data_IF_230053245693
#
_entry.id   IF_230053245693
#
_cell.length_a   1.000
_cell.length_b   1.000
_cell.length_c   1.000
_cell.angle_alpha   90.00
_cell.angle_beta   90.00
_cell.angle_gamma   90.00
#
_symmetry.space_group_name_H-M   'P 1'
#
loop_
_entity.id
_entity.type
_entity.pdbx_description
1 polymer ?
#
# COMPACT_ATOMS: atom_id res chain seq x y z
N UNK A 1 11.39 32.45 30.14
CA UNK A 1 12.97 32.30 29.67
C UNK A 1 12.73 30.92 28.75
N UNK A 2 12.71 31.40 27.37
CA UNK A 2 12.51 30.58 25.96
C UNK A 2 13.62 29.79 26.19
N UNK A 3 13.45 28.44 26.64
CA UNK A 3 14.67 27.46 26.34
C UNK A 3 14.24 26.87 24.85
N UNK A 4 15.06 27.58 23.79
CA UNK A 4 15.38 27.50 22.23
C UNK A 4 15.94 25.72 22.44
N UNK A 5 15.60 24.32 22.92
CA UNK A 5 16.18 23.41 22.71
C UNK A 5 16.68 23.69 20.91
N UNK A 6 17.92 23.68 21.10
CA UNK A 6 18.30 23.43 19.77
C UNK A 6 18.92 22.35 19.20
N UNK A 7 17.73 22.19 18.19
CA UNK A 7 17.77 20.56 17.41
C UNK A 7 18.73 20.34 16.72
N UNK A 8 19.79 19.34 17.62
CA UNK A 8 20.65 18.70 17.41
C UNK A 8 20.48 18.28 16.06
N UNK A 9 21.37 18.84 14.90
CA UNK A 9 21.44 18.16 13.48
C UNK A 9 21.50 16.58 13.38
N UNK A 10 20.63 15.86 13.12
CA UNK A 10 20.63 14.33 13.07
C UNK A 10 21.03 13.88 12.37
N UNK A 11 22.38 13.59 12.36
CA UNK A 11 23.42 12.28 11.22
C UNK A 11 22.23 11.76 10.33
N UNK A 12 22.61 12.07 8.94
CA UNK A 12 21.99 11.27 7.93
C UNK A 12 22.35 9.74 7.74
N UNK A 13 23.66 10.00 8.48
CA UNK A 13 24.32 8.51 7.78
C UNK A 13 23.82 7.72 9.01
N UNK A 14 24.13 8.35 10.67
CA UNK A 14 23.23 7.43 11.50
C UNK A 14 21.78 7.09 11.16
N UNK A 15 20.69 7.81 10.32
CA UNK A 15 19.52 7.33 10.40
C UNK A 15 19.64 6.57 9.20
N UNK A 16 20.50 6.22 8.52
CA UNK A 16 20.35 5.41 7.18
C UNK A 16 21.30 4.12 7.76
N UNK A 17 22.32 3.98 8.68
CA UNK A 17 22.17 2.50 9.35
C UNK A 17 21.53 2.08 10.12
N UNK A 18 20.61 2.86 10.97
CA UNK A 18 19.84 2.41 11.36
C UNK A 18 18.08 2.12 11.01
N UNK A 19 18.49 2.66 9.56
CA UNK A 19 17.20 2.25 9.09
C UNK A 19 17.26 1.03 8.08
N UNK A 20 18.91 0.46 8.03
CA UNK A 20 18.94 -0.80 6.88
C UNK A 20 17.92 -2.17 7.32
N UNK A 21 17.24 -2.38 8.48
CA UNK A 21 16.44 -3.40 8.96
C UNK A 21 14.83 -3.29 7.73
N UNK A 22 14.54 -2.14 7.62
CA UNK A 22 13.87 -2.00 6.28
C UNK A 22 14.48 -2.32 5.34
N UNK A 23 15.31 -2.04 4.75
CA UNK A 23 16.13 -2.50 3.39
C UNK A 23 16.18 -4.01 3.52
N UNK A 24 16.47 -4.42 4.88
CA UNK A 24 16.12 -6.23 4.41
C UNK A 24 15.26 -6.93 4.21
N UNK A 25 13.59 -6.07 4.35
CA UNK A 25 13.07 -6.43 4.21
C UNK A 25 12.57 -6.81 2.34
N UNK A 26 13.27 -5.36 1.36
CA UNK A 26 13.42 -5.61 0.04
C UNK A 26 14.44 -7.09 -0.10
N UNK A 27 15.38 -7.21 0.23
CA UNK A 27 16.10 -8.07 0.33
C UNK A 27 15.02 -9.82 0.23
N UNK A 28 14.57 -9.86 1.53
CA UNK A 28 13.57 -10.83 1.75
C UNK A 28 12.87 -10.96 0.41
N UNK A 29 11.97 -10.18 -0.40
CA UNK A 29 11.65 -9.87 -1.49
C UNK A 29 12.31 -10.15 -2.55
N UNK A 30 13.02 -9.97 -2.41
CA UNK A 30 14.05 -10.01 -4.18
C UNK A 30 14.31 -11.57 -3.78
N UNK A 31 14.65 -12.28 -3.03
CA UNK A 31 14.95 -13.41 -2.83
C UNK A 31 13.70 -14.37 -2.80
N UNK A 32 12.45 -14.14 -2.82
CA UNK A 32 11.20 -14.46 -3.42
C UNK A 32 10.53 -14.60 -4.21
N UNK A 33 11.15 -13.58 -5.32
CA UNK A 33 10.83 -13.22 -6.67
C UNK A 33 11.76 -14.39 -7.43
N UNK A 34 12.62 -14.57 -6.96
CA UNK A 34 14.24 -15.70 -7.01
C UNK A 34 13.60 -17.08 -7.20
N UNK A 35 12.86 -17.22 -6.65
CA UNK A 35 11.81 -18.44 -6.57
C UNK A 35 11.06 -18.96 -7.72
N UNK A 36 10.63 -17.40 -8.23
CA UNK A 36 9.76 -17.90 -9.31
C UNK A 36 9.96 -18.60 -10.63
N UNK A 37 10.78 -19.68 -10.59
CA UNK A 37 11.17 -20.40 -11.90
C UNK A 37 10.20 -21.31 -12.03
N UNK A 38 9.00 -22.10 -11.31
CA UNK A 38 8.56 -22.98 -11.61
C UNK A 38 7.34 -22.71 -11.93
N UNK A 39 6.94 -21.28 -11.84
CA UNK A 39 5.88 -20.62 -12.30
C UNK A 39 5.95 -19.81 -14.00
N UNK A 40 7.38 -19.49 -13.93
CA UNK A 40 7.77 -18.92 -15.34
C UNK A 40 6.89 -19.55 -16.74
N UNK A 41 7.04 -21.22 -16.67
CA UNK A 41 6.23 -21.88 -18.00
C UNK A 41 5.42 -21.80 -18.05
N UNK A 42 4.51 -21.55 -16.45
CA UNK A 42 2.62 -22.03 -16.68
C UNK A 42 2.61 -20.50 -17.70
N UNK A 43 3.27 -19.10 -17.02
CA UNK A 43 2.94 -17.65 -17.46
C UNK A 43 2.91 -17.45 -19.01
N UNK A 44 4.19 -18.15 -19.82
CA UNK A 44 4.85 -18.80 -20.66
C UNK A 44 3.76 -18.83 -21.83
N UNK A 45 3.30 -20.10 -21.77
CA UNK A 45 2.32 -21.10 -21.91
C UNK A 45 0.79 -20.09 -21.93
N UNK A 46 0.44 -19.46 -21.13
CA UNK A 46 -0.51 -18.54 -21.24
C UNK A 46 -0.35 -17.55 -21.79
N UNK A 47 0.26 -16.88 -22.44
CA UNK A 47 0.89 -15.59 -23.26
C UNK A 47 0.51 -16.56 -24.77
N UNK A 48 1.53 -17.50 -24.88
CA UNK A 48 1.60 -18.08 -26.14
C UNK A 48 0.05 -18.63 -26.91
N UNK A 49 -0.92 -19.37 -26.05
CA UNK A 49 -1.95 -19.91 -26.04
C UNK A 49 -2.99 -18.72 -26.10
N UNK A 50 -3.10 -17.79 -25.90
CA UNK A 50 -3.99 -16.94 -25.13
C UNK A 50 -5.52 -17.13 -24.50
N UNK A 51 -4.57 -18.58 -23.24
CA UNK A 51 -5.60 -19.38 -22.58
C UNK A 51 -5.14 -19.60 -21.27
N UNK A 52 -5.73 -19.61 -20.55
CA UNK A 52 -5.30 -20.34 -18.69
C UNK A 52 -6.27 -21.54 -18.70
N UNK A 53 -6.09 -22.40 -18.24
CA UNK A 53 -6.28 -23.49 -18.09
C UNK A 53 -5.89 -24.06 -17.06
N UNK A 54 -6.63 -24.88 -15.97
CA UNK A 54 -6.47 -25.68 -14.88
C UNK A 54 -7.46 -26.27 -14.30
N UNK A 55 -7.55 -27.35 -13.48
CA UNK A 55 -8.33 -28.35 -12.94
C UNK A 55 -10.39 -28.18 -13.27
N UNK A 56 -10.39 -27.17 -12.91
CA UNK A 56 -11.74 -26.32 -13.02
C UNK A 56 -12.40 -25.56 -13.85
N UNK A 57 -11.45 -25.69 -14.92
CA UNK A 57 -11.73 -25.00 -16.19
C UNK A 57 -10.56 -24.55 -17.22
N UNK A 58 -11.22 -23.41 -17.89
CA UNK A 58 -10.97 -22.65 -18.84
C UNK A 58 -10.87 -21.48 -19.51
N UNK A 59 -10.26 -20.25 -19.51
CA UNK A 59 -10.44 -18.82 -20.08
C UNK A 59 -9.72 -18.22 -21.00
N UNK A 60 -10.31 -17.46 -22.14
CA UNK A 60 -9.35 -16.79 -23.07
C UNK A 60 -8.77 -15.85 -22.26
N UNK A 61 -7.25 -15.26 -22.38
CA UNK A 61 -6.54 -14.32 -21.68
C UNK A 61 -6.43 -13.20 -23.26
N UNK A 62 -6.76 -12.10 -22.96
CA UNK A 62 -6.11 -11.36 -23.39
C UNK A 62 -4.88 -11.12 -23.44
N UNK A 63 -4.10 -10.39 -25.23
CA UNK A 63 -2.16 -10.34 -25.41
C UNK A 63 -2.24 -9.18 -25.18
N UNK A 64 -3.23 -8.53 -25.37
CA UNK A 64 -3.56 -6.74 -25.84
C UNK A 64 -4.12 -6.34 -25.58
N UNK A 65 -4.74 -5.01 -24.92
CA UNK A 65 -5.80 -3.80 -24.52
C UNK A 65 -5.78 -2.74 -24.34
N UNK A 66 -4.53 -1.93 -24.36
CA UNK A 66 -4.37 -0.66 -25.15
C UNK A 66 -4.30 -0.25 -25.84
N UNK A 67 -3.92 -0.98 -26.85
CA UNK A 67 -3.53 -0.68 -28.46
C UNK A 67 -1.90 -0.40 -28.75
N UNK A 68 -0.98 -0.32 -27.58
CA UNK A 68 0.65 0.55 -27.38
C UNK A 68 1.30 -0.66 -27.13
N UNK A 69 2.17 -1.43 -28.53
CA UNK A 69 2.73 -2.52 -28.38
C UNK A 69 3.81 -2.83 -27.11
N UNK A 70 4.57 -1.25 -26.66
CA UNK A 70 5.02 -1.69 -25.35
C UNK A 70 4.54 -1.80 -24.57
N UNK A 71 3.56 -1.34 -23.97
CA UNK A 71 2.65 -1.01 -22.68
C UNK A 71 1.94 -2.37 -23.01
N UNK A 72 1.36 -2.95 -23.87
CA UNK A 72 0.54 -4.33 -24.02
C UNK A 72 1.54 -5.59 -23.66
N UNK A 73 2.48 -5.32 -23.88
CA UNK A 73 4.01 -6.66 -24.12
C UNK A 73 4.32 -6.24 -22.66
N UNK A 74 4.62 -5.22 -21.75
CA UNK A 74 4.81 -5.11 -20.86
C UNK A 74 3.60 -5.83 -19.43
N UNK A 75 2.75 -4.95 -19.97
CA UNK A 75 1.29 -5.52 -19.15
C UNK A 75 1.03 -7.00 -19.39
N UNK A 76 1.05 -7.60 -20.54
CA UNK A 76 0.48 -8.93 -20.64
C UNK A 76 1.41 -10.02 -19.83
N UNK A 77 2.80 -9.34 -19.37
CA UNK A 77 3.22 -10.75 -18.37
C UNK A 77 2.59 -10.55 -16.91
N UNK A 78 2.25 -9.12 -16.27
CA UNK A 78 1.84 -8.87 -15.45
C UNK A 78 0.69 -9.49 -15.51
N UNK A 79 -0.35 -8.95 -16.10
CA UNK A 79 -1.70 -9.19 -16.01
C UNK A 79 -2.35 -11.03 -16.15
N UNK A 80 -1.12 -11.61 -16.60
CA UNK A 80 -1.47 -12.87 -16.63
C UNK A 80 -1.18 -14.13 -15.19
N UNK A 81 -0.06 -12.66 -14.52
CA UNK A 81 0.07 -13.46 -13.04
C UNK A 81 -0.75 -13.28 -12.60
N UNK A 82 -1.73 -12.22 -12.38
CA UNK A 82 -2.91 -11.50 -11.74
C UNK A 82 -4.28 -12.48 -11.73
N UNK A 83 -4.05 -12.94 -13.34
CA UNK A 83 -5.37 -13.99 -13.47
C UNK A 83 -5.34 -14.94 -12.64
N UNK A 84 -4.06 -16.25 -12.63
CA UNK A 84 -4.29 -17.02 -11.78
C UNK A 84 -4.63 -16.74 -10.36
N UNK A 85 -4.24 -15.24 -9.33
CA UNK A 85 -4.59 -15.32 -8.54
C UNK A 85 -6.16 -14.35 -8.57
N UNK A 86 -6.80 -14.11 -9.31
CA UNK A 86 -8.39 -13.49 -9.33
C UNK A 86 -9.60 -14.81 -10.44
N UNK A 87 -8.85 -15.72 -11.15
CA UNK A 87 -9.61 -16.77 -11.60
C UNK A 87 -10.15 -17.90 -10.29
N UNK A 88 -9.36 -17.60 -9.10
CA UNK A 88 -9.91 -18.66 -8.17
C UNK A 88 -9.24 -20.33 -8.33
N UNK A 89 -8.33 -20.09 -9.15
CA UNK A 89 -7.64 -21.46 -9.11
C UNK A 89 -6.57 -21.97 -7.91
N UNK A 90 -6.09 -21.32 -7.37
CA UNK A 90 -5.44 -21.52 -6.11
C UNK A 90 -6.76 -20.63 -4.67
N UNK A 91 -7.34 -21.21 -4.04
CA UNK A 91 -8.43 -20.64 -3.49
C UNK A 91 -7.25 -19.90 -2.38
N UNK A 92 -6.45 -19.94 -1.89
CA UNK A 92 -5.67 -19.55 -0.78
C UNK A 92 -5.15 -18.38 -1.69
N UNK A 93 -4.28 -18.75 -2.43
CA UNK A 93 -3.67 -17.06 -3.24
C UNK A 93 -4.63 -16.03 -3.87
N UNK A 94 -5.95 -16.65 -3.88
CA UNK A 94 -6.95 -15.84 -4.44
C UNK A 94 -7.47 -14.94 -3.36
N UNK A 95 -8.43 -15.40 -1.99
CA UNK A 95 -8.67 -14.83 -0.50
C UNK A 95 -6.93 -14.23 -0.43
N UNK A 96 -5.72 -14.21 -0.49
CA UNK A 96 -4.61 -13.49 0.14
C UNK A 96 -4.63 -12.22 -0.74
N UNK A 97 -4.53 -12.37 -1.95
CA UNK A 97 -4.37 -11.27 -3.00
C UNK A 97 -5.79 -9.88 -2.74
N UNK A 98 -6.84 -11.21 -2.80
CA UNK A 98 -8.45 -10.01 -2.43
C UNK A 98 -7.91 -9.13 -1.73
N UNK A 99 -7.30 -9.69 0.10
CA UNK A 99 -6.85 -8.55 1.09
C UNK A 99 -6.02 -8.03 0.91
N UNK A 100 -4.43 -8.38 0.16
CA UNK A 100 -3.41 -7.56 0.02
C UNK A 100 -3.85 -6.34 -0.62
N UNK A 101 -4.37 -6.61 -1.83
CA UNK A 101 -4.94 -5.45 -3.00
C UNK A 101 -5.55 -4.08 -2.39
N UNK A 102 -6.82 -4.95 -1.81
CA UNK A 102 -7.77 -4.08 -1.03
C UNK A 102 -6.91 -2.85 -0.12
N UNK A 103 -6.11 -3.67 0.62
CA UNK A 103 -5.62 -3.20 1.87
C UNK A 103 -4.46 -1.96 1.35
N UNK A 104 -3.68 -2.35 -0.02
CA UNK A 104 -3.11 -1.30 -1.09
C UNK A 104 -3.28 -0.45 -0.99
N UNK A 105 -4.64 0.04 -1.67
CA UNK A 105 -5.12 1.42 -1.17
C UNK A 105 -4.71 2.31 -0.63
N UNK A 106 -4.84 1.99 0.70
CA UNK A 106 -4.18 2.64 1.49
C UNK A 106 -2.56 3.33 1.16
N UNK A 107 -1.96 2.48 0.82
CA UNK A 107 -0.38 3.20 0.40
C UNK A 107 -0.39 4.51 -0.48
N UNK A 108 0.60 5.18 -0.05
CA UNK A 108 0.98 6.95 -1.06
C UNK A 108 1.16 6.47 -2.68
N UNK A 109 0.39 7.15 -3.24
CA UNK A 109 0.22 6.98 -4.56
C UNK A 109 1.29 7.39 -5.53
N UNK A 110 2.27 7.40 -5.41
CA UNK A 110 3.75 8.03 -5.73
C UNK A 110 4.34 6.76 -6.45
N UNK A 111 4.28 5.65 -5.14
CA UNK A 111 5.00 4.28 -5.72
C UNK A 111 4.09 3.17 -6.54
N UNK A 112 2.99 2.92 -6.94
CA UNK A 112 2.63 2.16 -7.52
C UNK A 112 2.68 1.88 -8.83
N UNK A 113 3.03 2.84 -9.60
CA UNK A 113 3.37 2.20 -11.04
C UNK A 113 4.79 1.26 -11.19
N UNK A 114 5.88 1.65 -9.74
CA UNK A 114 6.83 0.85 -10.18
C UNK A 114 7.13 -0.11 -9.09
N UNK A 115 5.95 -0.33 -8.50
CA UNK A 115 5.01 -1.20 -7.77
C UNK A 115 5.11 -2.41 -8.32
N UNK A 116 4.13 -1.91 -9.85
CA UNK A 116 3.35 -3.08 -10.67
C UNK A 116 4.39 -3.76 -11.64
N UNK A 117 5.68 -3.17 -11.70
CA UNK A 117 6.90 -3.91 -12.31
C UNK A 117 7.82 -5.05 -11.37
N UNK A 118 7.90 -4.27 -10.07
CA UNK A 118 8.89 -4.75 -9.31
C UNK A 118 8.23 -5.50 -8.08
N UNK A 119 6.92 -5.78 -7.87
CA UNK A 119 6.26 -6.00 -6.26
C UNK A 119 6.61 -4.66 -5.66
N UNK A 120 5.22 -4.57 -4.80
CA UNK A 120 5.72 -3.24 -3.72
C UNK A 120 6.48 -4.40 -1.92
N UNK A 121 6.65 -5.04 -1.83
CA UNK A 121 7.55 -5.75 -1.26
C UNK A 121 9.04 -5.43 -1.74
N UNK A 122 9.27 -5.02 -2.61
CA UNK A 122 10.90 -4.61 -3.02
C UNK A 122 10.45 -2.67 -2.88
N UNK A 123 9.19 -1.82 -3.41
CA UNK A 123 9.08 -0.92 -3.30
C UNK A 123 9.28 0.10 -2.37
N UNK A 124 8.11 -0.74 -1.61
CA UNK A 124 7.99 0.09 -0.48
C UNK A 124 8.84 -0.02 0.90
N UNK A 125 9.75 -0.79 1.19
CA UNK A 125 11.16 -0.85 1.79
C UNK A 125 11.85 0.06 1.63
N UNK A 126 12.31 -0.15 0.01
CA UNK A 126 13.03 1.29 -0.55
C UNK A 126 12.48 2.61 -0.63
N UNK A 127 11.28 2.90 -0.39
CA UNK A 127 10.67 4.20 -0.35
C UNK A 127 10.60 4.54 1.28
N UNK A 128 10.22 3.54 2.06
CA UNK A 128 10.39 3.94 3.67
C UNK A 128 11.63 3.94 4.03
N UNK A 129 12.95 3.61 3.28
CA UNK A 129 13.98 3.62 4.26
C UNK A 129 14.27 5.32 3.90
N UNK A 130 14.19 5.76 2.40
CA UNK A 130 14.63 6.96 1.92
C UNK A 130 13.84 8.10 2.95
N UNK A 131 12.40 7.87 2.87
CA UNK A 131 12.17 8.78 3.47
C UNK A 131 11.98 8.95 5.28
N UNK A 132 12.32 8.01 5.94
CA UNK A 132 13.10 7.78 7.11
C UNK A 132 14.15 8.46 6.93
N UNK A 133 15.50 8.42 6.15
CA UNK A 133 16.38 8.92 6.25
C UNK A 133 16.77 10.29 5.99
N UNK A 134 15.89 10.98 4.75
CA UNK A 134 15.46 12.67 4.14
C UNK A 134 14.17 13.16 5.63
N UNK A 135 13.64 12.55 5.98
CA UNK A 135 12.64 13.40 6.79
C UNK A 135 12.91 12.78 8.16
N UNK A 136 14.21 13.79 8.74
CA UNK A 136 14.43 13.96 10.09
C UNK A 136 12.95 14.66 10.75
N UNK A 137 13.25 14.73 12.38
CA UNK A 137 11.95 14.75 13.37
C UNK A 137 11.54 16.33 13.29
N UNK A 138 12.68 16.96 12.60
CA UNK A 138 12.13 18.59 12.56
C UNK A 138 11.63 18.83 11.91
N UNK A 139 11.64 17.94 10.38
CA UNK A 139 10.88 18.10 9.35
C UNK A 139 9.88 18.08 9.43
N UNK A 140 9.38 17.01 9.83
CA UNK A 140 8.32 16.04 10.30
C UNK A 140 6.97 17.25 11.52
N UNK A 141 8.03 18.06 12.10
CA UNK A 141 7.35 18.71 13.26
C UNK A 141 7.34 20.12 12.43
N UNK A 142 7.55 20.25 11.50
CA UNK A 142 7.53 21.74 11.09
C UNK A 142 6.41 21.77 9.78
N UNK A 143 5.44 22.39 10.26
CA UNK A 143 4.37 22.61 9.45
C UNK A 143 3.78 22.41 8.01
N UNK A 144 5.12 23.79 7.30
CA UNK A 144 4.77 24.03 5.97
C UNK A 144 5.78 23.10 4.81
N UNK A 145 6.11 21.92 5.60
CA UNK A 145 7.21 20.75 5.10
C UNK A 145 6.44 19.56 4.70
N UNK A 146 4.99 19.77 5.41
CA UNK A 146 4.09 18.27 4.97
C UNK A 146 2.91 18.51 4.51
N UNK A 147 2.33 19.86 3.79
CA UNK A 147 1.45 19.84 3.58
C UNK A 147 0.46 19.85 2.30
N UNK A 148 -0.04 18.69 2.07
CA UNK A 148 -0.41 18.65 0.28
C UNK A 148 -1.38 19.41 0.20
N UNK A 149 -1.92 20.25 1.27
CA UNK A 149 -2.93 21.68 0.68
C UNK A 149 -4.40 20.54 0.34
N UNK A 150 -5.65 21.00 0.68
CA UNK A 150 -7.16 20.66 0.81
C UNK A 150 -7.89 20.10 -0.66
N UNK A 151 -7.55 20.99 -1.35
CA UNK A 151 -7.88 20.39 -3.00
C UNK A 151 -7.14 18.77 -3.50
N UNK A 152 -5.53 18.52 -3.09
CA UNK A 152 -5.29 17.35 -3.12
C UNK A 152 -5.54 16.22 -2.23
N UNK A 153 -6.17 16.63 -0.73
CA UNK A 153 -6.88 15.65 0.03
C UNK A 153 -8.30 15.59 -0.27
N UNK A 154 -9.14 16.49 -1.33
CA UNK A 154 -10.37 16.11 -1.20
C UNK A 154 -10.48 15.66 -2.69
N UNK A 155 -9.08 15.42 -3.64
CA UNK A 155 -9.28 14.51 -4.42
C UNK A 155 -9.15 13.28 -4.33
N UNK A 156 -7.96 13.05 -3.50
CA UNK A 156 -7.49 11.55 -3.10
C UNK A 156 -8.76 10.43 -2.98
N UNK A 157 -9.72 11.00 -2.06
CA UNK A 157 -11.11 10.09 -1.81
C UNK A 157 -11.90 9.22 -3.00
N UNK A 158 -12.48 10.22 -4.02
CA UNK A 158 -12.87 10.02 -5.44
C UNK A 158 -11.91 9.60 -6.22
N UNK A 159 -10.44 9.55 -6.61
CA UNK A 159 -9.68 9.26 -7.45
C UNK A 159 -9.33 7.52 -7.03
N UNK A 160 -9.22 7.42 -5.47
CA UNK A 160 -9.30 5.87 -5.42
C UNK A 160 -10.23 5.47 -5.62
N UNK A 161 -11.63 5.78 -5.22
CA UNK A 161 -12.93 5.09 -5.61
C UNK A 161 -12.81 4.76 -7.24
N UNK A 162 -12.79 5.95 -8.23
CA UNK A 162 -12.67 5.64 -9.71
C UNK A 162 -11.45 5.07 -10.21
N UNK A 163 -10.30 5.07 -10.01
CA UNK A 163 -9.09 4.97 -10.35
C UNK A 163 -8.94 3.03 -10.06
N UNK A 164 -9.09 3.03 -8.62
CA UNK A 164 -8.59 1.93 -8.26
C UNK A 164 -10.09 0.62 -7.97
N UNK A 165 -11.07 1.26 -7.41
CA UNK A 165 -12.08 0.13 -6.93
C UNK A 165 -12.61 0.01 -7.61
N UNK A 166 -13.24 1.11 -8.57
CA UNK A 166 -13.86 0.31 -9.84
C UNK A 166 -13.34 -0.76 -10.72
N UNK A 167 -12.29 -0.80 -10.85
CA UNK A 167 -11.35 -1.85 -11.56
C UNK A 167 -11.16 -2.72 -10.82
N UNK A 168 -10.85 -3.03 -9.66
CA UNK A 168 -10.41 -4.14 -8.50
C UNK A 168 -10.82 -4.76 -8.18
N UNK A 169 -12.58 -4.42 -7.37
CA UNK A 169 -13.63 -5.63 -7.59
C UNK A 169 -14.18 -6.24 -8.42
N UNK A 170 -13.99 -5.97 -9.79
CA UNK A 170 -14.73 -5.91 -10.81
C UNK A 170 -13.86 -7.21 -11.34
N UNK A 171 -12.47 -7.06 -11.26
CA UNK A 171 -11.78 -8.44 -11.41
C UNK A 171 -11.41 -9.26 -11.02
N UNK A 172 -12.23 -9.11 -9.10
CA UNK A 172 -12.27 -10.36 -8.51
C UNK A 172 -13.46 -11.12 -8.64
N UNK A 173 -14.86 -9.61 -8.20
CA UNK A 173 -16.03 -10.80 -8.36
C UNK A 173 -16.92 -10.52 -9.94
N UNK A 174 -16.85 -10.24 -10.79
CA UNK A 174 -17.23 -10.36 -11.97
C UNK A 174 -17.92 -11.88 -12.64
N UNK A 175 -18.81 -12.37 -12.33
CA UNK A 175 -19.38 -13.43 -12.69
C UNK A 175 -18.18 -14.18 -14.39
N UNK A 176 -18.52 -13.30 -14.95
CA UNK A 176 -17.46 -14.06 -16.38
C UNK A 176 -15.59 -13.48 -16.09
N UNK A 177 -15.25 -14.39 -16.39
CA UNK A 177 -13.91 -14.70 -16.31
C UNK A 177 -12.85 -13.90 -17.19
N UNK A 178 -13.42 -13.91 -18.45
CA UNK A 178 -13.00 -13.15 -19.23
C UNK A 178 -13.10 -11.91 -19.06
N UNK A 179 -14.00 -11.08 -18.49
CA UNK A 179 -14.46 -9.70 -17.69
C UNK A 179 -13.49 -9.29 -16.57
N UNK A 180 -13.39 -10.31 -16.09
CA UNK A 180 -12.09 -10.07 -14.82
C UNK A 180 -11.15 -10.02 -15.22
N UNK A 181 -10.56 -10.61 -16.06
CA UNK A 181 -9.45 -10.25 -17.35
C UNK A 181 -9.48 -9.08 -17.77
N UNK A 182 -10.25 -8.50 -18.80
CA UNK A 182 -10.77 -6.99 -18.34
C UNK A 182 -10.70 -6.20 -18.05
N UNK A 183 -10.94 -5.80 -16.65
CA UNK A 183 -11.02 -5.58 -15.34
C UNK A 183 -9.43 -5.03 -15.00
N UNK A 184 -8.86 -6.46 -14.65
CA UNK A 184 -7.65 -6.46 -14.48
C UNK A 184 -6.75 -6.02 -15.52
N UNK A 185 -6.84 -5.91 -16.60
CA UNK A 185 -5.78 -5.25 -17.50
C UNK A 185 -5.89 -3.42 -17.21
N UNK A 186 -7.68 -3.25 -16.66
CA UNK A 186 -7.91 -1.64 -16.58
C UNK A 186 -7.23 -0.99 -15.10
N UNK A 187 -7.07 -2.09 -13.92
CA UNK A 187 -6.61 -2.25 -12.71
C UNK A 187 -4.76 -2.15 -12.78
N UNK A 188 -4.72 -2.84 -13.72
CA UNK A 188 -3.03 -3.14 -13.82
C UNK A 188 -1.76 -1.52 -14.23
N UNK A 189 -2.77 -0.65 -14.97
CA UNK A 189 -2.49 0.77 -15.28
C UNK A 189 -3.16 2.07 -14.08
N UNK A 190 -3.90 1.68 -12.99
CA UNK A 190 -4.65 1.99 -12.36
C UNK A 190 -3.72 3.54 -11.45
N UNK A 191 -2.08 3.30 -11.21
CA UNK A 191 -0.78 4.68 -11.22
C UNK A 191 -1.10 5.56 -12.36
N UNK A 192 -1.51 5.79 -13.32
CA UNK A 192 -1.35 6.31 -14.47
C UNK A 192 -2.42 7.26 -14.39
N UNK A 193 -3.98 6.27 -14.42
CA UNK A 193 -5.46 6.67 -14.31
C UNK A 193 -5.61 7.93 -13.23
N UNK A 194 -5.21 6.95 -12.00
CA UNK A 194 -5.45 7.64 -10.98
C UNK A 194 -4.82 8.92 -10.43
N UNK A 195 -3.13 8.84 -10.97
CA UNK A 195 -2.62 10.31 -11.29
C UNK A 195 -3.58 11.06 -12.04
N UNK A 196 -3.49 10.74 -13.40
CA UNK A 196 -4.39 11.58 -14.19
C UNK A 196 -5.91 12.34 -13.33
N UNK A 197 -6.55 11.07 -12.85
CA UNK A 197 -7.88 11.64 -12.21
C UNK A 197 -7.58 12.60 -11.14
N UNK A 198 -6.68 12.22 -9.93
CA UNK A 198 -5.72 13.01 -8.86
C UNK A 198 -5.95 14.65 -9.42
N UNK A 199 -5.24 14.47 -10.51
CA UNK A 199 -4.53 15.85 -11.19
C UNK A 199 -5.92 16.91 -11.76
N UNK A 200 -6.89 16.04 -12.27
CA UNK A 200 -7.83 16.67 -12.75
C UNK A 200 -9.04 17.26 -11.46
N UNK A 201 -9.06 16.36 -10.87
CA UNK A 201 -9.62 16.81 -9.78
C UNK A 201 -9.51 17.77 -8.84
N UNK A 202 -8.13 18.00 -8.34
CA UNK A 202 -7.85 18.79 -7.58
C UNK A 202 -7.23 20.07 -8.02
N UNK A 203 -7.14 19.85 -9.72
CA UNK A 203 -7.34 21.17 -10.42
C UNK A 203 -8.36 21.97 -10.58
N UNK A 204 -9.19 21.23 -10.99
CA UNK A 204 -10.77 21.94 -10.87
C UNK A 204 -11.53 22.06 -9.67
N UNK A 205 -11.14 21.72 -8.13
CA UNK A 205 -11.38 22.17 -6.59
C UNK A 205 -10.40 23.43 -7.31
N UNK A 206 -9.43 23.40 -7.17
CA UNK A 206 -8.60 24.41 -6.85
C UNK A 206 -9.16 25.77 -8.00
N UNK A 207 -9.73 25.27 -9.17
CA UNK A 207 -9.64 26.30 -10.04
C UNK A 207 -11.70 27.03 -9.63
N UNK A 208 -12.30 26.07 -8.68
CA UNK A 208 -13.53 26.97 -8.16
C UNK A 208 -12.98 27.83 -6.75
N UNK A 209 -11.90 27.11 -6.58
CA UNK A 209 -11.49 27.73 -4.66
C UNK A 209 -10.71 29.11 -5.19
N UNK A 210 -11.33 30.23 -5.21
CA UNK A 210 -10.05 31.69 -5.51
C UNK A 210 -9.44 32.20 -4.04
N UNK A 211 -9.95 31.39 -2.75
CA UNK A 211 -9.48 31.79 -1.77
C UNK A 211 -8.43 31.61 -1.25
N UNK A 212 -7.63 32.97 -0.73
CA UNK A 212 -6.67 33.20 0.42
C UNK A 212 -6.62 31.96 1.00
N UNK A 213 -5.32 31.40 0.99
CA UNK A 213 -5.13 29.95 2.38
C UNK A 213 -5.31 30.56 3.59
N UNK A 214 -5.90 29.85 4.75
CA UNK A 214 -6.48 30.69 6.05
C UNK A 214 -5.57 29.60 6.97
N UNK A 215 -6.23 29.99 7.80
CA UNK A 215 -6.17 28.86 9.17
C UNK A 215 -6.99 27.70 9.06
N UNK A 216 -8.01 28.02 9.13
CA UNK A 216 -9.34 27.12 8.72
C UNK A 216 -8.74 25.93 7.51
N UNK A 217 -8.00 25.51 6.93
CA UNK A 217 -7.25 25.06 5.70
C UNK A 217 -6.66 23.67 6.45
N UNK A 218 -5.86 24.23 7.67
CA UNK A 218 -5.25 23.01 7.95
C UNK A 218 -6.46 22.36 8.95
N UNK A 219 -7.41 22.37 9.69
CA UNK A 219 -8.10 21.50 10.24
C UNK A 219 -9.17 20.55 9.39
N UNK A 220 -9.20 21.89 7.98
CA UNK A 220 -10.04 21.22 7.22
C UNK A 220 -9.30 20.15 6.15
N UNK A 221 -8.11 20.36 6.02
CA UNK A 221 -7.31 18.97 5.90
C UNK A 221 -7.47 18.35 6.50
N UNK A 222 -7.12 17.93 7.98
CA UNK A 222 -6.96 16.66 8.51
C UNK A 222 -8.24 16.26 9.08
N UNK A 223 -9.51 16.84 8.61
CA UNK A 223 -10.71 15.99 8.65
C UNK A 223 -11.01 15.70 7.78
N UNK A 224 -10.41 16.15 6.29
CA UNK A 224 -10.91 15.08 4.80
C UNK A 224 -10.04 14.28 4.74
N UNK A 225 -8.79 13.88 5.85
CA UNK A 225 -7.75 13.13 5.53
C UNK A 225 -8.29 11.75 6.34
N UNK A 226 -8.84 12.06 7.70
CA UNK A 226 -9.45 11.47 8.80
C UNK A 226 -10.83 10.37 8.02
N UNK A 227 -11.72 11.29 7.27
CA UNK A 227 -12.80 10.63 6.50
C UNK A 227 -12.41 9.38 5.39
N UNK A 228 -11.45 10.00 4.92
CA UNK A 228 -10.79 8.85 4.07
C UNK A 228 -10.38 7.90 4.36
N UNK A 229 -9.20 7.89 5.19
CA UNK A 229 -8.73 7.30 6.21
C UNK A 229 -9.58 6.12 6.82
N UNK A 230 -10.31 6.46 7.11
CA UNK A 230 -11.95 5.89 7.94
C UNK A 230 -12.59 4.79 7.12
N UNK A 231 -12.58 5.50 5.71
CA UNK A 231 -13.73 4.86 4.91
C UNK A 231 -12.53 3.70 3.65
N UNK A 232 -10.99 4.00 3.72
CA UNK A 232 -9.91 2.76 3.25
C UNK A 232 -10.12 1.75 4.52
N UNK A 233 -9.60 2.08 5.82
CA UNK A 233 -9.99 1.49 6.81
C UNK A 233 -11.19 0.28 7.07
N UNK A 234 -12.49 1.36 7.03
CA UNK A 234 -13.24 -0.05 6.89
C UNK A 234 -13.83 -0.57 5.52
N UNK A 235 -13.26 0.01 4.69
CA UNK A 235 -13.21 -1.43 3.11
C UNK A 235 -12.12 -2.37 3.52
N UNK A 236 -11.09 -2.38 3.96
CA UNK A 236 -10.19 -3.13 4.08
C UNK A 236 -10.27 -3.87 5.00
N UNK A 237 -11.23 -3.77 6.67
CA UNK A 237 -11.69 -4.56 7.44
C UNK A 237 -12.91 -5.24 7.28
N UNK A 238 -13.79 -4.78 5.94
CA UNK A 238 -14.76 -5.70 5.75
C UNK A 238 -14.17 -6.34 4.53
N UNK A 239 -13.33 -6.22 4.07
CA UNK A 239 -12.90 -7.51 2.81
C UNK A 239 -11.88 -8.38 3.76
N UNK A 240 -11.28 -7.95 4.79
CA UNK A 240 -10.84 -8.87 6.04
C UNK A 240 -12.01 -9.97 6.39
N UNK A 241 -13.12 -9.26 7.00
CA UNK A 241 -13.74 -10.38 7.60
C UNK A 241 -14.71 -11.00 6.81
N UNK A 242 -14.75 -10.32 5.82
CA UNK A 242 -15.25 -11.02 4.42
C UNK A 242 -14.27 -12.55 3.83
N UNK A 243 -13.08 -12.27 3.96
CA UNK A 243 -12.44 -13.38 3.38
C UNK A 243 -12.09 -14.14 4.51
N UNK A 244 -12.10 -13.97 5.91
CA UNK A 244 -11.60 -15.03 7.18
C UNK A 244 -12.71 -16.30 7.10
N UNK A 245 -13.71 -16.29 6.94
CA UNK A 245 -14.75 -16.89 7.18
C UNK A 245 -15.16 -18.04 5.67
N UNK A 246 -14.03 -17.44 4.57
CA UNK A 246 -14.27 -18.09 3.28
C UNK A 246 -12.82 -19.36 3.09
N UNK A 247 -11.61 -18.89 4.18
CA UNK A 247 -10.75 -19.81 3.88
C UNK A 247 -10.80 -21.17 4.61
N UNK A 248 -10.46 -21.91 3.91
CA UNK A 248 -10.79 -23.38 3.98
C UNK A 248 -9.13 -23.66 4.69
N UNK A 249 -9.31 -24.32 6.26
CA UNK A 249 -7.74 -24.79 7.02
C UNK A 249 -7.14 -23.37 7.75
N UNK A 250 -6.48 -23.20 8.22
CA UNK A 250 -5.55 -22.13 8.88
C UNK A 250 -5.38 -20.77 8.04
N UNK A 251 -5.65 -20.42 9.11
CA UNK A 251 -5.58 -18.53 8.22
C UNK A 251 -3.94 -18.36 7.87
N UNK A 252 -2.83 -19.16 8.97
CA UNK A 252 -1.60 -18.81 8.55
C UNK A 252 -1.18 -19.27 7.04
N UNK A 253 -2.10 -20.87 6.64
CA UNK A 253 -1.35 -20.97 5.08
C UNK A 253 -1.80 -20.10 4.04
N UNK A 254 -2.90 -19.24 4.24
CA UNK A 254 -3.21 -18.24 3.53
C UNK A 254 -2.47 -17.02 3.96
N UNK A 255 -2.15 -16.51 5.28
CA UNK A 255 -1.16 -15.53 4.91
C UNK A 255 0.54 -15.56 5.30
N UNK A 256 0.78 -15.93 5.38
CA UNK A 256 2.55 -16.39 5.77
C UNK A 256 2.93 -17.35 5.10
N UNK A 257 4.43 -17.36 4.45
CA UNK A 257 4.61 -18.28 3.81
C UNK A 257 5.62 -19.48 4.04
N UNK A 258 5.48 -20.96 3.60
CA UNK A 258 5.63 -22.14 4.20
C UNK A 258 6.71 -21.92 3.79
N UNK A 259 7.83 -21.61 2.71
CA UNK A 259 8.98 -21.55 1.67
C UNK A 259 10.04 -20.72 2.16
N UNK A 260 10.36 -20.77 3.76
CA UNK A 260 11.67 -20.03 4.33
C UNK A 260 12.91 -20.06 3.33
N UNK A 261 13.39 -21.60 3.19
CA UNK A 261 15.00 -21.70 2.56
C UNK A 261 14.35 -22.53 1.25
N UNK A 262 13.38 -23.42 1.23
CA UNK A 262 13.26 -23.84 -0.24
C UNK A 262 13.04 -23.36 -1.61
N UNK A 263 12.71 -23.62 -2.72
CA UNK A 263 11.71 -22.93 -3.10
C UNK A 263 10.51 -23.91 -3.40
N UNK A 264 9.45 -23.48 -3.91
CA UNK A 264 7.94 -24.08 -4.44
C UNK A 264 8.28 -24.90 -5.48
N UNK A 265 7.96 -26.16 -5.17
CA UNK A 265 8.11 -26.96 -6.80
C UNK A 265 6.80 -27.06 -7.68
N UNK A 266 5.43 -26.55 -6.94
CA UNK A 266 4.42 -26.56 -7.75
C UNK A 266 4.18 -25.03 -8.43
N UNK A 267 3.39 -24.70 -9.66
CA UNK A 267 3.69 -23.25 -9.59
C UNK A 267 2.81 -22.44 -9.25
N UNK A 268 1.68 -22.80 -8.60
CA UNK A 268 0.40 -22.29 -7.90
C UNK A 268 1.18 -21.84 -6.34
N UNK A 269 1.90 -22.73 -5.91
CA UNK A 269 2.23 -22.66 -4.80
C UNK A 269 3.27 -21.56 -4.83
N UNK A 270 4.25 -21.68 -5.99
CA UNK A 270 5.17 -20.78 -6.12
C UNK A 270 4.69 -19.12 -6.10
N UNK A 271 3.80 -18.75 -6.80
CA UNK A 271 2.90 -17.85 -6.97
C UNK A 271 2.51 -17.09 -5.61
N UNK A 272 1.76 -18.28 -5.04
CA UNK A 272 1.09 -17.82 -3.79
C UNK A 272 1.91 -17.65 -3.04
N UNK A 273 3.29 -18.10 -2.84
CA UNK A 273 4.58 -18.00 -2.01
C UNK A 273 5.14 -15.95 -2.10
N UNK A 274 5.01 -16.03 -3.64
CA UNK A 274 5.71 -14.59 -3.61
C UNK A 274 4.60 -13.76 -3.15
N UNK A 275 3.60 -13.81 -3.59
CA UNK A 275 2.44 -13.25 -2.78
C UNK A 275 2.63 -12.87 -1.88
N UNK A 276 2.45 -14.00 -0.82
CA UNK A 276 2.61 -14.03 0.48
C UNK A 276 3.99 -13.30 0.68
N UNK A 277 5.25 -13.02 0.56
CA UNK A 277 6.24 -12.17 0.82
C UNK A 277 5.93 -10.81 0.38
N UNK A 278 5.31 -10.70 -0.76
CA UNK A 278 5.13 -9.24 -1.35
C UNK A 278 4.30 -8.75 -0.07
N UNK A 279 2.97 -9.18 0.62
CA UNK A 279 2.78 -8.58 1.67
C UNK A 279 2.99 -8.57 3.03
N UNK A 280 3.78 -9.59 3.42
CA UNK A 280 4.77 -9.48 4.76
C UNK A 280 6.00 -8.37 4.86
N UNK A 281 6.29 -8.37 3.51
CA UNK A 281 7.84 -7.26 3.54
C UNK A 281 7.39 -5.80 3.36
N UNK A 282 5.85 -5.66 2.69
CA UNK A 282 5.49 -4.13 2.80
C UNK A 282 5.02 -4.12 4.08
N UNK A 283 4.73 -4.64 4.74
CA UNK A 283 3.17 -4.12 5.99
C UNK A 283 4.51 -4.45 7.21
N UNK A 284 5.67 -5.22 7.06
CA UNK A 284 6.32 -5.11 7.88
C UNK A 284 7.66 -4.27 8.02
N UNK A 285 7.93 -3.71 6.78
CA UNK A 285 8.38 -2.72 6.41
C UNK A 285 7.74 -1.00 7.06
N UNK A 286 6.02 -0.91 6.70
CA UNK A 286 5.58 0.13 6.90
C UNK A 286 5.57 -0.06 8.65
N UNK A 287 5.34 -0.99 9.20
CA UNK A 287 5.23 -0.74 10.63
C UNK A 287 6.33 -0.31 11.24
N UNK A 288 7.72 -0.91 10.74
CA UNK A 288 9.18 -0.47 11.15
C UNK A 288 8.95 0.87 11.19
N UNK A 289 8.93 1.38 9.99
CA UNK A 289 8.92 2.63 9.20
C UNK A 289 8.15 4.02 10.73
N UNK A 290 6.74 3.40 10.59
CA UNK A 290 6.01 4.24 11.48
C UNK A 290 6.61 3.93 12.69
N UNK A 291 7.04 2.90 13.34
CA UNK A 291 7.88 2.71 15.05
C UNK A 291 8.84 3.74 15.30
N UNK A 292 9.39 3.71 13.63
CA UNK A 292 10.66 4.93 13.57
C UNK A 292 10.39 5.92 13.99
N UNK A 293 8.94 6.59 13.35
CA UNK A 293 8.67 7.75 13.03
C UNK A 293 7.79 8.22 14.64
N UNK A 294 7.62 7.13 15.31
CA UNK A 294 6.89 7.40 16.74
C UNK A 294 8.08 7.76 17.83
N UNK A 295 9.07 6.93 17.72
CA UNK A 295 10.34 7.43 17.99
C UNK A 295 10.90 8.51 17.93
N UNK A 296 10.95 8.40 16.99
CA UNK A 296 11.35 10.46 16.40
C UNK A 296 10.46 11.39 17.31
N UNK A 297 8.99 11.63 17.11
CA UNK A 297 8.42 11.93 17.50
C UNK A 297 8.00 11.84 19.62
N UNK A 298 8.76 10.85 20.32
CA UNK A 298 8.94 10.66 21.49
C UNK A 298 10.09 11.40 21.73
N UNK A 299 11.13 11.48 21.31
CA UNK A 299 12.30 12.24 20.99
C UNK A 299 12.14 13.35 21.03
N UNK A 300 11.05 13.60 20.22
CA UNK A 300 10.88 15.75 20.45
C UNK A 300 9.97 15.88 21.20
N UNK A 301 9.86 15.00 21.82
CA UNK A 301 8.97 15.30 23.18
C UNK A 301 7.20 15.32 23.13
N UNK A 302 6.79 15.01 21.69
CA UNK A 302 5.33 15.22 21.15
C UNK A 302 4.52 14.37 21.94
N UNK A 303 5.17 12.68 22.47
CA UNK A 303 4.39 11.89 22.30
C UNK A 303 5.29 10.93 23.76
N UNK A 304 4.58 10.10 24.36
CA UNK A 304 4.94 8.87 25.21
C UNK A 304 4.96 7.63 24.68
N UNK A 305 5.43 6.65 23.93
CA UNK A 305 4.90 5.54 23.62
C UNK A 305 5.47 4.22 24.68
N UNK A 306 4.04 3.65 24.66
CA UNK A 306 4.23 2.89 25.95
C UNK A 306 4.74 1.22 25.47
N UNK A 307 5.57 1.32 24.60
CA UNK A 307 6.05 0.36 23.51
C UNK A 307 5.51 -1.19 23.30
N UNK A 308 5.60 -2.06 24.88
CA UNK A 308 5.15 -3.35 25.07
C UNK A 308 3.48 -3.17 24.96
N UNK A 309 3.26 -2.44 25.44
CA UNK A 309 1.79 -1.97 25.43
C UNK A 309 1.29 -1.87 23.94
N UNK A 310 1.73 -0.79 23.07
CA UNK A 310 1.35 -0.44 21.69
C UNK A 310 1.71 -1.59 20.77
N UNK A 311 2.95 -2.74 21.21
CA UNK A 311 2.87 -4.01 20.05
C UNK A 311 1.83 -4.85 20.66
N UNK A 312 1.49 -5.26 22.22
CA UNK A 312 0.17 -5.70 22.18
C UNK A 312 -0.91 -5.54 22.20
N UNK A 313 -1.27 -4.21 21.86
CA UNK A 313 -2.66 -3.53 20.84
C UNK A 313 -2.59 -3.55 19.90
N UNK A 314 -1.42 -3.15 19.07
CA UNK A 314 -1.31 -3.70 17.71
C UNK A 314 -1.63 -5.26 17.44
N UNK A 315 -0.99 -5.88 17.66
CA UNK A 315 -1.11 -7.42 17.37
C UNK A 315 -2.65 -7.68 17.43
N UNK A 316 -3.64 -7.46 18.87
CA UNK A 316 -4.87 -7.60 18.69
C UNK A 316 -5.78 -6.87 18.41
N UNK A 317 -5.10 -5.60 17.85
CA UNK A 317 -6.06 -5.20 17.05
C UNK A 317 -6.06 -5.08 15.33
N UNK A 318 -5.05 -5.84 15.15
CA UNK A 318 -4.51 -6.09 13.44
C UNK A 318 -5.60 -7.30 13.24
N UNK A 319 -5.36 -8.15 14.26
CA UNK A 319 -6.05 -9.56 13.96
C UNK A 319 -7.74 -9.04 13.56
N UNK A 320 -8.24 -8.47 14.55
CA UNK A 320 -9.43 -8.02 14.12
C UNK A 320 -9.58 -7.42 13.06
N UNK A 321 -9.29 -5.90 12.75
CA UNK A 321 -9.28 -5.22 11.87
C UNK A 321 -8.39 -5.73 10.22
N UNK A 322 -7.65 -6.21 10.30
CA UNK A 322 -6.79 -6.38 9.31
C UNK A 322 -5.32 -5.41 9.25
N UNK A 323 -4.31 -5.90 8.86
CA UNK A 323 -3.01 -4.94 8.78
C UNK A 323 -3.23 -3.69 7.83
N UNK A 324 -4.36 -3.87 6.90
CA UNK A 324 -4.05 -3.07 6.06
C UNK A 324 -4.60 -1.43 6.75
N UNK A 325 -5.80 -2.01 7.72
CA UNK A 325 -6.47 -1.00 8.38
C UNK A 325 -5.73 -0.26 9.62
N UNK A 326 -5.07 -1.12 9.89
CA UNK A 326 -4.05 -1.09 11.26
C UNK A 326 -3.27 -0.38 10.97
N UNK A 327 -2.49 -0.54 9.86
CA UNK A 327 -1.49 0.41 8.85
C UNK A 327 -1.72 1.71 8.86
N UNK A 328 -2.63 2.07 8.07
CA UNK A 328 -3.21 3.54 7.98
C UNK A 328 -3.65 4.35 8.96
N UNK A 329 -4.46 3.53 9.63
CA UNK A 329 -4.90 4.04 10.77
C UNK A 329 -3.93 4.62 11.85
N UNK A 330 -2.89 3.54 12.02
CA UNK A 330 -1.50 4.17 13.06
C UNK A 330 -0.91 5.50 12.46
N UNK A 331 -1.04 4.84 11.05
CA UNK A 331 -0.34 6.28 10.18
C UNK A 331 -1.00 8.03 10.50
N UNK A 332 -2.38 7.75 10.73
CA UNK A 332 -3.13 8.17 10.96
C UNK A 332 -3.04 9.50 12.24
N UNK A 333 -3.07 8.07 13.50
CA UNK A 333 -2.43 8.56 14.68
C UNK A 333 -1.10 9.80 14.35
N UNK A 334 -0.14 9.05 13.64
CA UNK A 334 1.09 10.06 13.68
C UNK A 334 0.55 11.34 12.97
N UNK A 335 0.22 11.53 12.06
CA UNK A 335 -0.48 13.12 11.22
C UNK A 335 -1.70 13.38 12.63
N UNK A 336 -2.20 12.94 13.31
CA UNK A 336 -2.98 14.12 13.88
C UNK A 336 -1.97 14.37 15.17
N UNK A 337 -1.36 14.00 15.55
CA UNK A 337 -0.03 13.92 16.41
C UNK A 337 1.12 15.39 16.32
N UNK A 338 1.36 14.98 14.91
CA UNK A 338 1.71 15.91 14.09
C UNK A 338 0.58 17.62 14.05
N UNK A 339 -0.32 17.29 14.10
CA UNK A 339 -1.09 18.26 13.44
C UNK A 339 -1.89 19.48 14.88
N UNK A 340 -1.49 18.28 16.08
CA UNK A 340 -1.58 18.63 17.33
C UNK A 340 -0.64 19.94 17.85
N UNK A 341 0.42 19.97 17.30
CA UNK A 341 1.66 20.35 17.90
C UNK A 341 1.79 21.66 16.98
N UNK A 342 1.80 21.77 15.73
CA UNK A 342 1.25 23.11 14.91
C UNK A 342 0.42 23.79 15.08
N UNK A 343 -1.11 23.77 16.15
CA UNK A 343 -1.64 24.47 16.90
C UNK A 343 -1.30 25.34 17.98
N UNK A 344 -0.03 24.67 18.94
CA UNK A 344 0.40 24.93 19.68
C UNK A 344 2.12 25.90 20.25
N UNK A 345 2.48 25.83 19.16
CA UNK A 345 3.44 26.60 18.87
C UNK A 345 3.52 28.33 18.08
N UNK A 346 2.21 28.50 17.64
CA UNK A 346 1.93 29.95 17.34
C UNK A 346 1.57 30.52 18.47
N UNK A 347 2.66 31.13 19.05
CA UNK A 347 2.13 32.54 19.66
C UNK A 347 1.19 33.56 19.80
N UNK A 348 -0.30 33.21 19.95
CA UNK A 348 -1.23 34.73 20.19
C UNK A 348 -0.26 35.84 19.93
N UNK A 349 -0.24 36.13 18.69
CA UNK A 349 0.24 37.78 17.89
C UNK A 349 -1.30 38.31 18.54
N UNK A 350 -0.73 39.38 20.13
CA UNK A 350 -1.70 39.93 20.08
C UNK A 350 -0.96 41.52 19.48
#
# INVERSE_FOLDING_TARGET
MSSTVSVATESRLWRALFALPILAFAGLMIRAFAMGEPIAPVLQNMLENSQFTWDGGSVKILKEFYGIPPLDEIFAHITVAFAQLQFFSDPRAYWHSLVFLTDFAGIPLVIPLLSQLMGIGVVAPVYFFFFYVFTPAYKLTTPSLHRPGVAPCIALLPTIALAYFSSHFPSYFHPSLEARNWWNWIWQLFPVWGSFTMLAISKTISGLSKTRSTKDDSNQELVILRVTVYLLAFISTATWWYTIPKIEGPVSDVFMPQYFVESPQEPDECLRTIIQYDYICTYSAGFLWLAYHFSDLEKAGICEVPWIRALVVAGIVGAVVGPGSLFILIWLLREELLASQASVREPEKF
#
